data_IF_305482832425
#
_entry.id   IF_305482832425
#
_cell.length_a   1.000
_cell.length_b   1.000
_cell.length_c   1.000
_cell.angle_alpha   90.00
_cell.angle_beta   90.00
_cell.angle_gamma   90.00
#
_symmetry.space_group_name_H-M   'P 1'
#
loop_
_entity.id
_entity.type
_entity.pdbx_description
1 polymer ?
#
# COMPACT_ATOMS: atom_id res chain seq x y z
N UNK A 1 -30.33 2.00 3.63
CA UNK A 1 -30.63 2.56 2.77
C UNK A 1 -30.09 4.28 2.16
N UNK A 2 -29.40 5.10 1.10
CA UNK A 2 -28.89 6.26 1.72
C UNK A 2 -30.35 7.01 0.95
N UNK A 3 -30.91 8.03 1.77
CA UNK A 3 -31.91 8.86 0.94
C UNK A 3 -31.71 9.84 0.20
N UNK A 4 -30.82 9.75 -1.00
CA UNK A 4 -30.66 10.34 -2.02
C UNK A 4 -32.16 11.42 -2.41
N UNK A 5 -33.21 11.46 -2.62
CA UNK A 5 -34.57 12.21 -2.43
C UNK A 5 -33.80 13.20 -1.45
N UNK A 6 -33.77 13.18 -0.52
CA UNK A 6 -34.03 14.09 0.43
C UNK A 6 -32.61 14.86 0.65
N UNK A 7 -31.66 13.86 0.56
CA UNK A 7 -30.01 14.91 0.39
C UNK A 7 -30.57 15.73 -0.90
N UNK A 8 -31.01 15.55 -2.05
CA UNK A 8 -30.93 16.67 -3.03
C UNK A 8 -31.93 17.64 -2.30
N UNK A 9 -32.83 18.13 -1.45
CA UNK A 9 -33.65 18.96 -1.10
C UNK A 9 -32.48 19.58 -0.21
N UNK A 10 -31.87 18.77 0.61
CA UNK A 10 -31.22 19.19 1.81
C UNK A 10 -29.96 19.95 1.45
N UNK A 11 -29.01 19.35 0.33
CA UNK A 11 -28.33 20.48 -0.13
C UNK A 11 -27.88 21.51 -0.49
N UNK A 12 -29.22 22.02 -1.01
CA UNK A 12 -29.14 23.82 -1.53
C UNK A 12 -29.14 24.53 -0.70
N UNK A 13 -29.64 23.82 0.73
CA UNK A 13 -30.40 24.44 2.09
C UNK A 13 -28.84 24.58 3.16
N UNK A 14 -28.19 23.88 2.57
CA UNK A 14 -26.70 23.38 3.29
C UNK A 14 -25.80 24.16 3.60
N UNK A 15 -25.35 24.76 4.48
CA UNK A 15 -24.08 25.66 4.79
C UNK A 15 -22.60 24.81 4.55
N UNK A 16 -21.93 25.26 3.84
CA UNK A 16 -20.59 24.39 3.92
C UNK A 16 -19.60 24.54 4.33
N UNK A 17 -20.03 25.65 5.45
CA UNK A 17 -19.01 25.23 6.50
C UNK A 17 -19.04 23.79 7.35
N UNK A 18 -19.83 22.82 7.00
CA UNK A 18 -19.64 21.87 7.22
C UNK A 18 -18.26 20.71 6.96
N UNK A 19 -17.41 21.96 5.60
CA UNK A 19 -16.63 20.56 5.15
C UNK A 19 -15.16 21.15 6.06
N UNK A 20 -15.23 22.64 6.71
CA UNK A 20 -13.99 22.78 7.15
C UNK A 20 -14.05 23.88 8.49
N UNK A 21 -15.26 23.95 8.85
CA UNK A 21 -15.63 24.53 10.10
C UNK A 21 -15.43 23.51 11.43
N UNK A 22 -14.56 24.24 12.47
CA UNK A 22 -14.55 24.07 13.62
C UNK A 22 -15.55 22.91 14.13
N UNK A 23 -15.12 21.64 14.73
CA UNK A 23 -16.32 20.91 15.50
C UNK A 23 -17.61 20.91 13.80
N UNK A 24 -17.39 20.52 13.35
CA UNK A 24 -18.16 20.11 11.93
C UNK A 24 -17.59 18.72 11.71
N UNK A 25 -18.54 18.06 10.94
CA UNK A 25 -18.16 17.29 10.27
C UNK A 25 -18.93 17.13 8.73
N UNK A 26 -18.22 16.68 7.67
CA UNK A 26 -18.60 16.64 6.54
C UNK A 26 -19.54 15.32 5.98
N UNK A 27 -20.87 16.20 5.45
CA UNK A 27 -21.34 14.94 5.33
C UNK A 27 -21.06 13.61 4.52
N UNK A 28 -20.27 13.89 3.73
CA UNK A 28 -19.13 12.61 3.18
C UNK A 28 -19.09 11.38 4.35
N UNK A 29 -18.59 11.26 5.09
CA UNK A 29 -18.12 10.93 6.49
C UNK A 29 -19.78 10.06 6.57
N UNK A 30 -20.40 10.72 6.62
CA UNK A 30 -21.57 9.74 7.09
C UNK A 30 -21.97 8.76 5.79
N UNK A 31 -21.82 9.02 4.64
CA UNK A 31 -22.09 8.47 2.99
C UNK A 31 -21.15 7.37 3.32
N UNK A 32 -19.83 7.67 3.19
CA UNK A 32 -18.80 6.57 3.48
C UNK A 32 -19.32 5.70 4.63
N UNK A 33 -19.36 6.19 5.28
CA UNK A 33 -19.72 4.95 6.98
C UNK A 33 -20.80 4.49 6.65
N UNK A 34 -22.05 4.60 5.90
CA UNK A 34 -23.58 3.99 5.26
C UNK A 34 -22.71 3.59 3.97
N UNK A 35 -22.00 3.50 3.57
CA UNK A 35 -21.84 2.24 1.93
C UNK A 35 -22.55 2.68 1.14
N UNK A 36 -22.62 4.35 1.53
CA UNK A 36 -23.97 4.52 0.26
C UNK A 36 -23.35 5.49 -0.80
N UNK A 37 -23.03 5.20 -1.60
CA UNK A 37 -22.32 4.87 -3.21
C UNK A 37 -23.24 6.03 -3.84
N UNK A 38 -23.68 6.49 -4.16
CA UNK A 38 -25.18 7.14 -4.61
C UNK A 38 -24.85 8.70 -3.81
N UNK A 39 -25.02 8.54 -2.64
CA UNK A 39 -25.40 9.62 -1.66
C UNK A 39 -23.99 10.48 -1.61
N UNK A 40 -22.86 9.49 -1.67
CA UNK A 40 -21.48 10.19 -2.04
C UNK A 40 -21.26 10.94 -3.16
N UNK A 41 -21.57 9.86 -4.11
CA UNK A 41 -21.31 10.36 -5.39
C UNK A 41 -21.72 11.92 -5.57
N UNK A 42 -23.56 12.03 -5.06
CA UNK A 42 -24.18 12.97 -5.24
C UNK A 42 -23.51 14.20 -4.32
N UNK A 43 -22.75 14.11 -2.93
CA UNK A 43 -22.08 15.00 -2.40
C UNK A 43 -21.36 15.26 -3.04
N UNK A 44 -20.51 14.68 -3.46
CA UNK A 44 -19.43 14.85 -4.31
C UNK A 44 -19.18 15.96 -5.51
N UNK A 45 -20.54 15.81 -6.34
CA UNK A 45 -21.14 16.24 -6.95
C UNK A 45 -21.37 17.61 -7.32
N UNK A 46 -22.09 18.11 -5.88
CA UNK A 46 -22.39 19.06 -5.57
C UNK A 46 -21.05 20.05 -4.77
N UNK A 47 -20.12 19.74 -5.08
CA UNK A 47 -19.03 19.97 -4.25
C UNK A 47 -18.19 19.86 -2.91
N UNK A 48 -18.98 18.84 -2.38
CA UNK A 48 -18.50 18.48 -0.87
C UNK A 48 -16.89 17.94 -1.30
N UNK A 49 -15.85 18.08 -0.40
CA UNK A 49 -14.74 17.82 -0.69
C UNK A 49 -14.22 16.28 0.06
N UNK A 50 -14.03 15.34 -1.20
CA UNK A 50 -13.77 14.03 -0.88
C UNK A 50 -12.93 14.25 0.20
N UNK A 51 -11.60 14.89 0.37
CA UNK A 51 -10.66 14.74 1.30
C UNK A 51 -10.80 15.76 2.37
N UNK A 52 -12.09 15.30 2.95
CA UNK A 52 -12.98 16.22 4.12
C UNK A 52 -11.40 16.52 5.44
N UNK A 53 -12.01 17.30 5.95
CA UNK A 53 -11.15 17.91 7.59
C UNK A 53 -11.16 16.31 8.21
N UNK A 54 -10.16 16.24 9.44
CA UNK A 54 -10.64 15.54 10.05
C UNK A 54 -11.44 15.13 10.94
N UNK A 55 -12.21 14.17 11.14
CA UNK A 55 -13.42 14.10 11.94
C UNK A 55 -12.57 13.07 13.44
N UNK A 56 -13.40 14.10 14.54
CA UNK A 56 -13.17 13.77 15.73
C UNK A 56 -14.46 12.91 15.97
N UNK A 57 -15.19 13.19 15.79
CA UNK A 57 -16.43 12.14 15.73
C UNK A 57 -15.94 10.69 15.91
N UNK A 58 -15.37 10.68 14.98
CA UNK A 58 -14.81 9.45 13.88
C UNK A 58 -13.43 8.89 14.77
N UNK A 59 -12.30 9.90 14.71
CA UNK A 59 -11.06 9.61 14.77
C UNK A 59 -10.20 9.62 13.68
N UNK A 60 -11.02 9.61 12.30
CA UNK A 60 -10.40 9.45 11.26
C UNK A 60 -9.78 10.72 10.44
N UNK A 61 -8.51 10.46 9.45
CA UNK A 61 -7.56 12.02 9.42
C UNK A 61 -8.38 12.28 7.78
N UNK A 62 -9.15 11.09 6.99
CA UNK A 62 -10.19 11.87 5.80
C UNK A 62 -11.20 10.37 5.82
N UNK A 63 -11.82 10.63 5.20
CA UNK A 63 -13.21 10.15 4.63
C UNK A 63 -12.91 8.35 4.21
N UNK A 64 -11.54 8.80 3.10
CA UNK A 64 -10.82 7.05 2.19
C UNK A 64 -10.15 6.59 3.97
N UNK A 65 -9.90 6.98 4.68
CA UNK A 65 -9.56 5.93 5.90
C UNK A 65 -10.73 5.34 6.42
N UNK A 66 -11.47 6.30 6.65
CA UNK A 66 -12.89 5.59 7.20
C UNK A 66 -13.42 4.67 6.33
N UNK A 67 -13.39 4.62 5.28
CA UNK A 67 -13.74 3.40 4.35
C UNK A 67 -13.62 2.15 4.65
N UNK A 68 -12.08 1.95 4.89
CA UNK A 68 -11.61 0.40 5.63
C UNK A 68 -12.18 -0.15 6.98
N UNK A 69 -12.64 0.69 7.73
CA UNK A 69 -13.64 -0.23 8.84
C UNK A 69 -14.49 -0.86 8.89
N UNK A 70 -14.96 -1.44 7.83
CA UNK A 70 -16.42 -2.00 7.41
C UNK A 70 -15.83 -3.63 7.01
N UNK A 71 -16.96 -4.36 6.45
CA UNK A 71 -16.78 -5.47 6.51
C UNK A 71 -17.24 -5.65 4.81
N UNK A 72 -17.98 -4.37 4.19
CA UNK A 72 -18.40 -4.63 2.77
C UNK A 72 -18.00 -4.28 1.58
N UNK A 73 -18.45 -4.03 0.35
CA UNK A 73 -17.21 -3.61 -0.43
C UNK A 73 -17.60 -2.20 -0.57
N UNK A 74 -16.17 -2.40 -0.28
CA UNK A 74 -16.10 -0.29 -0.27
C UNK A 74 -15.29 -0.18 -1.95
N UNK A 75 -15.01 -1.21 -2.50
CA UNK A 75 -14.39 -0.69 -4.23
C UNK A 75 -15.46 0.53 -4.76
N UNK A 76 -17.03 0.24 -4.60
CA UNK A 76 -17.41 1.63 -4.98
C UNK A 76 -17.11 2.59 -4.35
N UNK A 77 -17.26 2.85 -3.06
CA UNK A 77 -16.80 3.89 -2.28
C UNK A 77 -15.14 4.32 -2.55
N UNK A 78 -14.41 3.67 -2.45
CA UNK A 78 -12.86 4.23 -2.38
C UNK A 78 -12.92 4.37 -4.38
N UNK A 79 -13.61 4.03 -5.13
CA UNK A 79 -13.48 4.21 -6.38
C UNK A 79 -14.28 5.70 -7.06
N UNK A 80 -15.07 5.96 -6.24
CA UNK A 80 -15.71 7.34 -5.95
C UNK A 80 -14.89 8.10 -5.29
N UNK A 81 -14.20 8.13 -4.27
CA UNK A 81 -13.98 9.12 -3.70
C UNK A 81 -12.17 9.48 -4.44
N UNK A 82 -11.18 8.82 -5.37
CA UNK A 82 -10.25 8.97 -6.11
C UNK A 82 -10.98 9.31 -7.39
N UNK A 83 -11.75 9.10 -8.20
CA UNK A 83 -12.45 9.47 -9.06
C UNK A 83 -12.86 11.31 -9.10
N UNK A 84 -12.78 11.95 -7.31
CA UNK A 84 -13.18 13.19 -7.19
C UNK A 84 -11.85 13.72 -7.10
N UNK A 85 -10.74 13.36 -6.74
CA UNK A 85 -9.64 13.77 -6.69
C UNK A 85 -8.92 13.69 -5.55
N UNK A 86 -9.19 12.17 -4.85
CA UNK A 86 -8.06 12.12 -3.63
C UNK A 86 -7.20 11.70 -3.77
N UNK A 87 -5.67 12.38 -3.36
CA UNK A 87 -4.42 11.90 -3.57
C UNK A 87 -3.98 10.80 -2.36
N UNK A 88 -3.68 9.58 -2.99
CA UNK A 88 -2.68 8.77 -2.30
C UNK A 88 -1.55 9.43 -1.84
N UNK A 89 -1.57 8.34 -0.27
CA UNK A 89 -0.30 8.60 0.27
C UNK A 89 -0.03 7.23 1.03
N UNK A 90 0.82 7.36 1.89
CA UNK A 90 1.31 6.50 2.65
C UNK A 90 0.59 5.70 4.14
N UNK A 91 -0.05 6.84 4.35
CA UNK A 91 -1.43 7.03 5.25
C UNK A 91 -2.50 5.87 5.15
N UNK A 92 -3.13 6.15 3.80
CA UNK A 92 -3.63 5.60 3.00
C UNK A 92 -3.49 3.95 2.84
N UNK A 93 -2.03 3.39 2.62
CA UNK A 93 -1.45 2.21 2.59
C UNK A 93 -1.81 1.67 4.13
N UNK A 94 -0.92 2.57 4.93
CA UNK A 94 -0.54 2.48 6.53
C UNK A 94 -2.43 1.71 6.74
N UNK A 95 -3.68 2.51 6.56
CA UNK A 95 -4.98 1.65 7.10
C UNK A 95 -5.09 0.78 6.36
N UNK A 96 -4.75 0.27 5.04
CA UNK A 96 -5.07 -0.79 4.12
C UNK A 96 -4.04 -1.79 4.73
N UNK A 97 -2.95 -1.87 5.44
CA UNK A 97 -2.39 -2.85 6.51
C UNK A 97 -3.11 -3.08 7.37
N UNK A 98 -3.25 -2.07 8.69
CA UNK A 98 -4.32 -1.90 9.90
C UNK A 98 -5.66 -2.62 9.94
N UNK A 99 -6.66 -2.39 8.71
CA UNK A 99 -7.73 -3.62 8.40
C UNK A 99 -7.95 -4.53 7.43
N UNK A 100 -6.24 -4.80 6.82
CA UNK A 100 -5.93 -6.25 6.49
C UNK A 100 -6.71 -6.36 5.01
N UNK A 101 -6.64 -4.61 4.33
CA UNK A 101 -7.66 -4.65 2.99
C UNK A 101 -6.27 -4.50 2.04
N UNK A 102 -5.75 -5.82 1.69
CA UNK A 102 -4.21 -6.40 1.09
C UNK A 102 -5.09 -5.81 -0.62
N UNK A 103 -5.82 -6.24 -1.18
CA UNK A 103 -6.63 -6.14 -1.89
C UNK A 103 -6.58 -4.62 -2.86
N UNK A 104 -7.07 -3.74 -1.95
CA UNK A 104 -7.20 -2.25 -1.86
C UNK A 104 -5.64 -2.18 -1.85
N UNK A 105 -4.82 -2.62 -1.02
CA UNK A 105 -3.61 -1.52 -1.00
C UNK A 105 -3.05 -2.12 -2.90
N UNK A 106 -2.84 -3.37 -2.42
CA UNK A 106 -2.64 -3.61 -4.32
C UNK A 106 -2.84 -2.66 -5.28
N UNK A 107 -4.29 -2.57 -5.23
CA UNK A 107 -4.48 -1.39 -6.36
C UNK A 107 -4.22 -0.16 -6.45
N UNK A 108 -4.20 0.53 -5.03
CA UNK A 108 -3.46 1.79 -4.51
C UNK A 108 -2.00 1.96 -4.92
N UNK A 109 -1.01 0.87 -5.08
CA UNK A 109 -0.15 0.85 -5.63
C UNK A 109 -0.41 0.82 -7.03
N UNK A 110 -0.81 0.33 -8.18
CA UNK A 110 -1.58 0.45 -9.43
C UNK A 110 -1.80 1.85 -9.69
N UNK A 111 -2.38 2.42 -8.82
CA UNK A 111 -3.24 3.72 -8.61
C UNK A 111 -1.76 5.02 -9.09
N UNK A 112 -1.18 4.29 -8.82
CA UNK A 112 0.31 5.36 -8.76
C UNK A 112 0.29 5.58 -7.36
N UNK A 113 0.13 5.55 -6.44
CA UNK A 113 0.25 6.09 -4.59
C UNK A 113 1.72 5.77 -4.85
N UNK A 114 2.12 7.29 -4.39
CA UNK A 114 3.61 7.91 -4.13
C UNK A 114 4.56 7.28 -3.12
N UNK A 115 5.36 6.21 -3.29
CA UNK A 115 6.01 5.77 -2.08
C UNK A 115 7.49 6.53 -2.29
N UNK A 116 7.76 7.58 -2.65
CA UNK A 116 8.95 8.63 -2.60
C UNK A 116 8.31 9.52 -1.47
N UNK A 117 9.13 10.08 -0.28
CA UNK A 117 9.18 11.22 1.06
C UNK A 117 7.98 10.67 1.74
N UNK A 118 8.26 9.41 2.39
CA UNK A 118 7.77 9.39 3.50
C UNK A 118 7.60 9.86 4.99
N UNK A 119 6.61 10.79 5.31
CA UNK A 119 7.25 11.51 6.35
C UNK A 119 6.24 10.74 7.62
N UNK A 120 5.52 9.79 7.61
CA UNK A 120 5.06 9.27 8.76
C UNK A 120 4.92 7.88 8.74
N UNK A 121 6.40 7.26 8.62
CA UNK A 121 6.72 5.73 8.14
C UNK A 121 6.27 4.67 9.87
N UNK A 122 6.80 5.76 10.93
CA UNK A 122 6.29 5.45 12.16
C UNK A 122 5.06 4.24 12.24
N UNK A 123 4.11 5.03 11.82
CA UNK A 123 2.61 4.96 11.87
C UNK A 123 1.94 3.19 10.49
N UNK A 124 2.84 3.35 9.55
CA UNK A 124 3.07 2.36 8.33
C UNK A 124 3.65 1.22 8.77
N UNK A 125 5.14 1.13 9.94
CA UNK A 125 5.76 0.17 9.84
C UNK A 125 5.12 -0.62 11.34
N UNK A 126 4.53 0.28 12.14
CA UNK A 126 3.76 -0.40 13.22
C UNK A 126 2.57 -1.24 13.03
N UNK A 127 1.98 -1.06 12.06
CA UNK A 127 1.26 -1.77 11.05
C UNK A 127 1.58 -2.75 10.25
N UNK A 128 2.46 -2.51 9.56
CA UNK A 128 3.09 -3.75 8.80
C UNK A 128 3.79 -5.24 9.81
N UNK A 129 4.35 -4.44 11.25
CA UNK A 129 4.97 -5.33 12.15
C UNK A 129 3.55 -6.26 12.60
N UNK A 130 2.67 -5.88 12.66
CA UNK A 130 1.03 -6.53 13.13
C UNK A 130 0.73 -7.51 11.91
N UNK A 131 0.89 -7.41 10.76
CA UNK A 131 0.59 -7.74 9.60
C UNK A 131 1.64 -8.79 8.76
N UNK A 132 3.14 -8.97 9.97
CA UNK A 132 4.16 -9.51 8.88
C UNK A 132 4.19 -10.81 8.80
N UNK A 133 3.23 -11.67 9.55
CA UNK A 133 2.75 -13.23 9.81
C UNK A 133 2.18 -13.24 7.88
N UNK A 134 1.30 -12.31 7.18
CA UNK A 134 1.06 -12.18 5.66
C UNK A 134 1.64 -11.19 5.20
N UNK A 135 2.66 -11.27 4.95
CA UNK A 135 3.51 -10.28 4.57
C UNK A 135 3.42 -10.86 3.18
N UNK A 136 3.32 -12.10 2.70
CA UNK A 136 3.10 -12.14 1.02
C UNK A 136 1.53 -11.91 0.61
N UNK A 137 0.88 -11.36 1.07
CA UNK A 137 -0.26 -10.41 0.47
C UNK A 137 -0.11 -8.97 -0.11
N UNK A 138 1.05 -8.25 0.81
CA UNK A 138 1.20 -7.30 0.83
C UNK A 138 2.77 -6.67 0.34
N UNK A 139 3.83 -7.04 0.85
CA UNK A 139 5.38 -7.00 0.95
C UNK A 139 5.72 -6.89 -0.60
N UNK A 140 5.24 -8.06 -1.39
CA UNK A 140 5.82 -8.34 -2.54
C UNK A 140 5.45 -7.29 -3.56
N UNK A 141 3.59 -7.13 -3.48
CA UNK A 141 3.08 -5.91 -4.37
C UNK A 141 3.97 -4.47 -3.96
N UNK A 142 4.44 -4.31 -2.99
CA UNK A 142 5.39 -3.06 -2.29
C UNK A 142 6.17 -2.91 -3.04
N UNK A 143 7.21 -3.67 -2.42
CA UNK A 143 8.80 -3.75 -3.21
C UNK A 143 8.60 -4.08 -4.73
N UNK A 144 7.65 -4.22 -5.28
CA UNK A 144 7.73 -4.75 -6.59
C UNK A 144 7.19 -3.51 -7.43
N UNK A 145 6.31 -2.44 -6.89
CA UNK A 145 6.29 -0.93 -6.98
C UNK A 145 7.14 -0.02 -6.83
N UNK A 146 8.40 -0.17 -6.83
CA UNK A 146 9.32 0.39 -6.56
C UNK A 146 9.78 0.98 -5.58
N UNK A 147 9.09 0.50 -3.88
CA UNK A 147 9.32 1.28 -2.74
C UNK A 147 10.84 0.68 -2.36
N UNK A 148 11.42 1.78 -1.89
CA UNK A 148 12.80 1.28 -1.62
C UNK A 148 12.87 0.68 -0.19
N UNK A 149 13.55 -0.60 0.11
CA UNK A 149 13.32 -1.66 1.31
C UNK A 149 14.00 -0.84 1.96
N UNK A 150 15.12 -0.19 2.13
CA UNK A 150 15.75 0.72 3.40
C UNK A 150 14.96 1.68 4.15
N UNK A 151 14.05 1.75 3.62
CA UNK A 151 12.80 2.45 4.23
C UNK A 151 11.79 1.63 5.25
N UNK A 152 12.02 0.46 4.78
CA UNK A 152 11.57 -0.20 5.96
C UNK A 152 12.05 -1.39 6.82
N UNK A 153 13.32 -1.26 6.76
CA UNK A 153 14.91 -1.15 7.49
C UNK A 153 15.23 -0.63 8.80
N UNK A 154 13.88 -0.18 9.35
CA UNK A 154 14.44 0.21 10.65
C UNK A 154 14.40 -0.85 12.24
N UNK A 155 14.73 -0.27 13.23
CA UNK A 155 14.75 -1.42 14.38
C UNK A 155 13.49 -2.06 14.96
N UNK A 156 12.13 -1.19 14.96
CA UNK A 156 11.14 -1.87 14.84
C UNK A 156 11.16 -3.12 13.95
N UNK A 157 11.21 -2.86 13.15
CA UNK A 157 11.15 -3.78 11.69
C UNK A 157 12.14 -4.54 11.93
N UNK A 158 13.15 -4.28 12.34
CA UNK A 158 14.36 -5.56 12.35
C UNK A 158 14.21 -6.66 13.73
N UNK A 159 13.67 -5.95 14.71
CA UNK A 159 13.43 -6.64 15.48
C UNK A 159 12.12 -7.83 15.78
N UNK A 160 11.10 -6.94 15.25
CA UNK A 160 10.05 -7.84 15.43
C UNK A 160 9.43 -8.78 14.39
N UNK A 161 9.84 -8.29 13.13
CA UNK A 161 9.58 -9.74 12.19
C UNK A 161 10.03 -10.71 11.87
N UNK A 162 9.21 -11.92 11.51
CA UNK A 162 10.04 -13.14 11.64
C UNK A 162 11.25 -13.20 10.43
N UNK A 163 11.58 -13.84 10.68
CA UNK A 163 13.36 -14.41 9.64
C UNK A 163 13.02 -14.65 8.68
N UNK A 164 11.80 -15.42 7.63
CA UNK A 164 11.64 -15.15 6.53
C UNK A 164 11.02 -13.70 5.88
N UNK A 165 10.58 -13.27 6.50
CA UNK A 165 9.68 -11.70 5.93
C UNK A 165 11.21 -11.15 6.16
N UNK A 166 12.07 -10.81 6.81
CA UNK A 166 13.61 -9.75 6.62
C UNK A 166 14.40 -10.68 6.00
N UNK A 167 14.49 -12.37 5.58
CA UNK A 167 14.94 -12.34 4.15
C UNK A 167 14.44 -11.73 3.16
N UNK A 168 13.20 -12.04 2.88
CA UNK A 168 12.30 -11.56 1.72
C UNK A 168 12.51 -10.06 1.34
N UNK A 169 12.64 -9.03 2.72
CA UNK A 169 12.81 -7.65 2.58
C UNK A 169 14.14 -7.38 1.83
N UNK A 170 15.19 -8.56 2.48
CA UNK A 170 16.43 -8.06 2.05
C UNK A 170 17.18 -8.49 0.48
N UNK A 171 16.51 -9.67 0.07
CA UNK A 171 16.49 -9.66 -1.23
C UNK A 171 16.12 -8.77 -2.38
N UNK A 172 15.34 -7.72 -1.63
CA UNK A 172 15.85 -6.30 -2.84
C UNK A 172 16.43 -5.50 -2.78
N UNK A 173 17.30 -6.18 -1.85
CA UNK A 173 18.29 -4.92 -1.11
C UNK A 173 20.07 -5.32 -1.66
N UNK A 174 20.98 -4.69 -1.55
CA UNK A 174 22.57 -5.26 -1.69
C UNK A 174 22.82 -5.52 -0.18
N UNK A 175 22.38 -6.47 0.18
CA UNK A 175 22.55 -6.54 1.44
C UNK A 175 24.20 -7.00 2.36
N UNK A 176 24.99 -6.59 1.18
CA UNK A 176 26.57 -6.66 1.35
C UNK A 176 26.67 -5.27 1.69
N UNK A 177 26.12 -3.99 0.78
CA UNK A 177 26.27 -2.80 1.04
C UNK A 177 24.67 -1.90 1.53
N UNK A 178 24.66 -2.28 3.00
CA UNK A 178 23.72 -1.48 3.49
C UNK A 178 24.16 -0.36 5.01
N UNK A 179 23.35 0.46 4.78
CA UNK A 179 24.35 1.59 5.79
C UNK A 179 24.39 1.32 7.13
N UNK A 180 25.76 1.37 7.80
CA UNK A 180 26.24 0.80 8.53
C UNK A 180 25.27 0.60 9.58
N UNK A 181 24.59 1.60 10.15
CA UNK A 181 23.32 1.42 11.00
C UNK A 181 22.94 0.11 10.93
N UNK A 182 22.40 -0.39 9.88
CA UNK A 182 21.44 -1.29 9.38
C UNK A 182 21.88 -2.59 9.53
N UNK A 183 23.07 -2.70 9.14
CA UNK A 183 24.33 -3.66 9.39
C UNK A 183 24.45 -4.26 10.57
N UNK A 184 24.87 -3.09 11.12
CA UNK A 184 24.91 -3.44 13.13
C UNK A 184 23.81 -4.28 13.69
N UNK A 185 22.68 -3.64 13.30
CA UNK A 185 21.24 -4.05 13.27
C UNK A 185 20.61 -5.52 13.36
N UNK A 186 21.37 -5.66 11.95
CA UNK A 186 21.11 -7.22 11.20
C UNK A 186 21.53 -8.10 11.88
N UNK A 187 23.52 -7.65 12.60
CA UNK A 187 24.65 -8.13 13.07
C UNK A 187 23.90 -9.05 13.86
N UNK A 188 23.66 -7.19 15.25
CA UNK A 188 23.33 -7.99 16.62
C UNK A 188 21.83 -9.01 16.51
N UNK A 189 21.26 -8.68 15.24
CA UNK A 189 19.76 -10.13 15.39
C UNK A 189 20.01 -11.30 14.95
N UNK A 190 21.44 -11.39 13.77
CA UNK A 190 21.66 -12.47 12.97
C UNK A 190 22.29 -13.57 14.64
N UNK A 191 22.59 -13.46 15.19
CA UNK A 191 23.52 -13.83 16.33
C UNK A 191 22.65 -14.86 17.64
N UNK A 192 21.20 -14.26 17.31
CA UNK A 192 20.05 -14.91 18.02
C UNK A 192 19.39 -15.11 17.23
N UNK A 193 19.17 -15.32 15.97
CA UNK A 193 18.23 -15.56 15.08
C UNK A 193 18.45 -16.96 14.06
N UNK A 194 18.02 -17.70 12.99
CA UNK A 194 17.78 -19.07 12.58
C UNK A 194 19.22 -18.55 11.56
N UNK A 195 19.61 -19.88 11.82
CA UNK A 195 20.59 -20.21 10.98
C UNK A 195 20.56 -19.90 9.21
N UNK A 196 19.47 -19.61 8.65
CA UNK A 196 18.79 -19.25 7.53
C UNK A 196 19.39 -17.90 7.15
N UNK A 197 18.86 -16.89 8.30
CA UNK A 197 19.47 -15.58 8.37
C UNK A 197 21.28 -15.04 8.57
N UNK A 198 21.59 -15.93 8.98
CA UNK A 198 23.09 -15.74 9.31
C UNK A 198 24.05 -16.29 7.90
N UNK A 199 23.14 -17.42 6.91
CA UNK A 199 23.66 -18.15 6.31
C UNK A 199 23.43 -16.75 4.89
N UNK A 200 22.26 -15.99 5.32
CA UNK A 200 21.58 -14.94 3.81
C UNK A 200 22.87 -13.97 4.17
N UNK A 201 22.85 -13.58 5.06
CA UNK A 201 23.62 -12.10 5.25
C UNK A 201 24.97 -11.96 5.27
N UNK A 202 25.90 -13.55 5.42
CA UNK A 202 26.86 -13.91 5.09
C UNK A 202 27.64 -13.84 4.01
N UNK A 203 26.18 -14.52 3.15
CA UNK A 203 26.30 -14.45 1.02
C UNK A 203 26.45 -13.17 0.62
N UNK A 204 27.56 -13.58 -0.26
CA UNK A 204 27.71 -12.13 -1.23
C UNK A 204 26.19 -12.67 -2.18
N UNK A 205 25.40 -11.03 -2.48
CA UNK A 205 24.52 -11.43 -3.66
C UNK A 205 25.28 -11.76 -5.00
N UNK A 206 25.17 -12.57 -5.91
CA UNK A 206 25.34 -12.80 -7.17
C UNK A 206 25.36 -10.76 -8.42
N UNK A 207 26.76 -11.57 -9.34
CA UNK A 207 26.55 -10.53 -10.38
C UNK A 207 25.05 -10.31 -10.72
N UNK A 208 24.52 -11.35 -11.26
CA UNK A 208 22.82 -11.34 -11.30
C UNK A 208 22.21 -10.25 -11.10
N UNK A 209 22.60 -10.81 -9.42
CA UNK A 209 21.16 -9.87 -8.66
C UNK A 209 21.73 -8.37 -8.61
N UNK A 210 23.09 -8.24 -8.74
CA UNK A 210 23.30 -6.43 -8.45
C UNK A 210 23.07 -6.60 -10.17
N UNK A 211 23.14 -6.61 -10.80
CA UNK A 211 22.56 -6.19 -12.09
C UNK A 211 21.47 -6.02 -12.24
N UNK A 212 20.07 -7.05 -11.14
CA UNK A 212 18.66 -6.66 -11.22
C UNK A 212 18.61 -5.59 -10.55
N UNK A 213 18.99 -5.08 -9.29
CA UNK A 213 19.29 -4.02 -8.75
C UNK A 213 19.27 -2.74 -9.41
N UNK A 214 20.18 -2.81 -10.37
CA UNK A 214 20.73 -1.57 -10.84
C UNK A 214 19.91 -0.74 -12.23
N UNK A 215 19.31 -2.16 -12.95
CA UNK A 215 18.57 -1.72 -13.97
C UNK A 215 17.02 -1.15 -13.04
N UNK A 216 16.78 -1.79 -12.03
CA UNK A 216 15.13 -1.42 -11.51
C UNK A 216 15.74 -0.09 -11.29
N UNK A 217 16.76 0.14 -10.61
CA UNK A 217 17.07 1.49 -9.62
C UNK A 217 17.14 2.41 -10.62
N UNK A 218 17.58 2.40 -12.36
CA UNK A 218 17.28 2.74 -13.66
C UNK A 218 15.78 3.46 -14.19
N UNK A 219 15.12 2.31 -14.10
CA UNK A 219 13.60 2.47 -13.73
C UNK A 219 12.76 3.61 -13.00
N UNK A 220 11.90 4.79 -13.91
CA UNK A 220 11.26 5.24 -13.04
C UNK A 220 10.06 4.53 -12.42
N UNK A 221 9.87 4.91 -10.82
CA UNK A 221 9.22 4.33 -10.13
C UNK A 221 7.85 4.18 -10.69
N UNK A 222 7.37 4.88 -11.76
CA UNK A 222 5.96 4.84 -12.32
C UNK A 222 5.71 3.62 -13.13
N UNK A 223 6.79 3.28 -14.33
CA UNK A 223 7.19 1.90 -14.85
C UNK A 223 7.56 0.68 -13.89
N UNK A 224 7.90 0.69 -12.64
CA UNK A 224 8.04 -0.50 -11.83
C UNK A 224 6.59 -0.87 -11.38
N UNK A 225 5.21 0.11 -11.10
CA UNK A 225 3.97 0.00 -11.35
C UNK A 225 3.49 -1.03 -11.40
N UNK A 226 3.70 -1.88 -12.70
CA UNK A 226 3.03 -2.50 -13.98
C UNK A 226 4.22 -3.23 -14.63
N UNK A 227 3.51 -4.48 -14.29
CA UNK A 227 4.47 -5.55 -15.28
C UNK A 227 4.31 -5.41 -16.75
N UNK A 228 3.57 -5.10 -17.25
CA UNK A 228 3.16 -4.61 -18.60
C UNK A 228 4.56 -3.72 -18.91
N UNK A 229 4.97 -2.77 -18.42
CA UNK A 229 6.21 -2.15 -19.14
C UNK A 229 7.82 -3.02 -18.97
N UNK A 230 7.88 -3.55 -17.79
CA UNK A 230 9.06 -4.96 -17.33
C UNK A 230 8.94 -5.30 -18.75
N UNK A 231 7.62 -6.09 -19.26
CA UNK A 231 7.51 -6.92 -20.14
C UNK A 231 7.57 -6.45 -21.45
N UNK A 232 7.63 -4.97 -21.87
CA UNK A 232 7.61 -4.24 -23.05
C UNK A 232 9.02 -3.56 -23.47
N UNK A 233 9.97 -4.17 -22.59
CA UNK A 233 11.65 -3.40 -22.57
C UNK A 233 12.51 -4.70 -23.50
N UNK A 234 13.49 -4.36 -24.32
CA UNK A 234 13.71 -4.92 -25.63
C UNK A 234 14.77 -6.46 -24.84
N UNK A 235 14.40 -6.96 -23.67
CA UNK A 235 14.81 -8.14 -23.12
C UNK A 235 14.58 -9.39 -23.33
N UNK A 236 14.88 -10.47 -23.27
CA UNK A 236 14.88 -11.65 -23.77
C UNK A 236 13.62 -12.17 -22.26
N UNK A 237 12.29 -12.94 -22.42
CA UNK A 237 11.46 -13.33 -21.64
C UNK A 237 12.31 -13.98 -20.11
N UNK A 238 13.23 -14.41 -20.04
CA UNK A 238 13.79 -14.38 -19.30
C UNK A 238 14.44 -13.70 -17.93
N UNK A 239 14.58 -12.88 -18.67
CA UNK A 239 15.25 -11.57 -17.80
C UNK A 239 13.84 -10.53 -17.31
N UNK A 240 13.15 -10.35 -18.10
CA UNK A 240 11.43 -10.01 -17.74
C UNK A 240 10.95 -10.54 -16.32
N UNK A 241 10.82 -11.85 -16.74
CA UNK A 241 10.72 -12.94 -15.03
C UNK A 241 11.33 -12.71 -13.76
N UNK A 242 12.77 -12.52 -14.40
CA UNK A 242 14.00 -12.18 -13.60
C UNK A 242 14.08 -10.92 -12.69
N UNK A 243 13.52 -9.70 -13.94
CA UNK A 243 13.11 -8.10 -13.07
C UNK A 243 11.98 -8.21 -12.37
N UNK A 244 10.95 -9.06 -12.58
CA UNK A 244 9.85 -9.04 -11.54
C UNK A 244 10.12 -9.90 -10.56
N UNK A 245 11.39 -10.53 -10.26
CA UNK A 245 11.72 -11.62 -8.88
C UNK A 245 10.51 -12.80 -9.03
N UNK A 246 10.54 -13.10 -10.18
CA UNK A 246 9.19 -13.94 -10.19
C UNK A 246 10.04 -15.66 -9.58
N UNK A 247 11.09 -15.74 -9.22
CA UNK A 247 11.86 -17.05 -8.84
C UNK A 247 12.30 -16.54 -7.65
N UNK A 248 11.96 -15.59 -6.94
CA UNK A 248 12.40 -14.94 -5.57
C UNK A 248 10.77 -15.41 -4.98
N UNK A 249 9.69 -14.87 -5.23
CA UNK A 249 7.94 -14.89 -5.22
C UNK A 249 7.67 -16.85 -5.49
N UNK A 250 8.44 -17.05 -6.21
CA UNK A 250 7.97 -18.97 -6.61
C UNK A 250 8.77 -19.75 -5.18
N UNK A 251 10.02 -19.25 -4.56
CA UNK A 251 10.80 -19.54 -3.56
C UNK A 251 9.90 -19.56 -2.17
N UNK A 252 9.19 -18.26 -1.76
CA UNK A 252 8.58 -17.77 -1.03
C UNK A 252 7.42 -18.22 -1.10
N UNK A 253 6.58 -19.09 -2.13
CA UNK A 253 5.51 -19.50 -2.30
C UNK A 253 4.36 -18.08 -1.89
N UNK A 254 4.76 -17.50 -2.63
CA UNK A 254 3.85 -15.93 -2.94
C UNK A 254 3.23 -16.31 -3.86
N UNK A 255 1.57 -16.41 -3.30
CA UNK A 255 0.52 -16.89 -4.73
C UNK A 255 0.50 -15.37 -5.58
N UNK A 256 0.01 -15.95 -6.92
CA UNK A 256 -0.45 -15.35 -7.61
C UNK A 256 -2.01 -14.55 -7.35
N UNK A 257 -1.49 -13.53 -6.67
CA UNK A 257 -2.72 -12.46 -6.47
C UNK A 257 -3.68 -12.32 -7.73
N UNK A 258 -4.84 -12.34 -7.69
CA UNK A 258 -5.68 -11.59 -9.16
C UNK A 258 -5.62 -10.61 -8.74
N UNK A 259 -5.56 -10.03 -10.19
CA UNK A 259 -5.54 -8.63 -10.35
C UNK A 259 -6.50 -7.68 -11.23
N UNK A 260 -6.85 -6.81 -9.55
CA UNK A 260 -8.56 -6.37 -9.70
C UNK A 260 -8.45 -5.28 -11.22
N UNK A 261 -8.81 -5.68 -12.04
CA UNK A 261 -9.04 -4.85 -13.25
C UNK A 261 -10.59 -3.39 -12.93
N UNK A 262 -9.92 -2.63 -13.53
CA UNK A 262 -10.72 -1.08 -13.22
C UNK A 262 -12.32 -1.78 -13.45
N UNK A 263 -12.93 -1.91 -12.51
CA UNK A 263 -14.22 -1.69 -11.81
C UNK A 263 -15.53 -3.12 -11.97
N UNK A 264 -14.29 -4.35 -12.39
CA UNK A 264 -15.41 -5.52 -12.06
C UNK A 264 -14.58 -6.30 -11.54
N UNK A 265 -15.45 -6.90 -10.56
CA UNK A 265 -14.92 -8.27 -9.70
C UNK A 265 -15.69 -9.85 -10.33
N UNK A 266 -14.56 -10.67 -10.92
CA UNK A 266 -15.87 -11.64 -11.12
C UNK A 266 -14.90 -12.71 -10.38
N UNK A 267 -15.44 -12.38 -8.84
CA UNK A 267 -14.73 -13.63 -7.79
C UNK A 267 -15.52 -15.17 -8.53
N UNK A 268 -14.52 -15.99 -8.78
CA UNK A 268 -14.76 -16.91 -9.02
C UNK A 268 -15.63 -17.57 -7.79
N UNK A 269 -16.81 -18.20 -7.78
CA UNK A 269 -17.28 -19.07 -7.20
C UNK A 269 -16.39 -20.58 -6.29
#
# INVERSE_FOLDING_TARGET
MGHTEILDLLIPLTSRVCDTGLDKVSPVYSAVFGGHEDCLEMLLRHGYSPDAQMCLVFGFSSPLCMAFQKDCEFFGIVNILLKYGVQLNELHLAYCLKYEKFSVFRYFLKKGCPLASWNHTSEFINHAIKVQAKYKEWLPSLLLAGFDPLNLLCNSWIEAVSDDTLIFTLEFTNWRRLPPAVDKMLSARASNSSWALRQHIAAVPSLTHLCRLEIRSSLKPEHLRSDSFICQLPLPRSLHNYLLYAEVLRMNEVPELAVIQDGEITETI
#
